data_IF_138022531841
#
_entry.id   IF_138022531841
#
_cell.length_a   1.000
_cell.length_b   1.000
_cell.length_c   1.000
_cell.angle_alpha   90.00
_cell.angle_beta   90.00
_cell.angle_gamma   90.00
#
_symmetry.space_group_name_H-M   'P 1'
#
loop_
_entity.id
_entity.type
_entity.pdbx_description
1 polymer ?
#
# COMPACT_ATOMS: atom_id res chain seq x y z
N UNK A 1 0.31 6.17 -12.41
CA UNK A 1 0.51 4.82 -12.37
C UNK A 1 0.21 4.34 -10.86
N UNK A 2 1.39 4.58 -10.20
CA UNK A 2 1.44 4.39 -8.91
C UNK A 2 0.13 4.19 -8.18
N UNK A 3 -0.43 5.95 -8.13
CA UNK A 3 -1.06 6.41 -7.50
C UNK A 3 -2.50 6.04 -8.02
N UNK A 4 -2.75 5.87 -8.99
CA UNK A 4 -4.16 4.88 -9.69
C UNK A 4 -4.58 3.71 -8.93
N UNK A 5 -3.32 3.51 -9.19
CA UNK A 5 -3.25 1.51 -8.00
C UNK A 5 -3.45 1.78 -6.70
N UNK A 6 -2.78 2.80 -5.83
CA UNK A 6 -3.08 2.90 -4.49
C UNK A 6 -4.29 3.52 -4.31
N UNK A 7 -4.79 4.34 -5.05
CA UNK A 7 -6.17 4.73 -5.11
C UNK A 7 -7.64 3.49 -5.14
N UNK A 8 -7.26 2.91 -5.49
CA UNK A 8 -7.71 1.56 -5.76
C UNK A 8 -8.08 0.75 -4.90
N UNK A 9 -6.92 1.05 -3.90
CA UNK A 9 -6.73 -0.13 -2.98
C UNK A 9 -7.77 -0.07 -1.38
N UNK A 10 -8.94 -0.68 -0.72
CA UNK A 10 -9.04 -0.87 0.63
C UNK A 10 -8.86 0.52 1.06
N UNK A 11 -9.75 1.60 2.02
CA UNK A 11 -9.36 2.55 2.51
C UNK A 11 -7.95 2.42 3.66
N UNK A 12 -7.98 1.36 4.73
CA UNK A 12 -6.89 1.34 5.58
C UNK A 12 -5.55 0.55 4.63
N UNK A 13 -5.61 -0.18 3.43
CA UNK A 13 -4.81 -0.61 2.97
C UNK A 13 -3.55 0.54 2.22
N UNK A 14 -4.78 1.34 1.84
CA UNK A 14 -4.47 2.40 1.17
C UNK A 14 -3.82 3.76 2.01
N UNK A 15 -4.06 3.60 3.49
CA UNK A 15 -3.22 5.04 4.03
C UNK A 15 -2.21 3.97 4.48
N UNK A 16 -1.89 2.77 4.78
CA UNK A 16 -0.53 2.97 5.68
C UNK A 16 0.24 2.39 3.90
N UNK A 17 -0.09 2.12 3.09
CA UNK A 17 0.86 1.94 1.96
C UNK A 17 0.93 3.58 1.55
N UNK A 18 0.19 4.63 1.70
CA UNK A 18 0.84 6.16 1.67
C UNK A 18 1.20 6.14 2.57
N UNK A 19 0.95 6.28 3.96
CA UNK A 19 2.17 6.95 4.96
C UNK A 19 3.47 6.07 5.16
N UNK A 20 3.49 4.78 4.77
CA UNK A 20 4.92 4.01 4.66
C UNK A 20 5.45 4.20 3.58
N UNK A 21 5.30 4.25 2.64
CA UNK A 21 6.07 3.94 1.63
C UNK A 21 6.09 5.58 0.37
N UNK A 22 4.90 6.41 0.53
CA UNK A 22 5.30 8.01 -0.15
C UNK A 22 5.76 8.51 0.47
N UNK A 23 5.02 8.18 1.98
CA UNK A 23 5.52 9.86 2.73
C UNK A 23 6.40 9.31 3.86
N UNK A 24 6.62 8.26 3.54
CA UNK A 24 7.89 7.73 4.43
C UNK A 24 8.13 7.68 6.09
N UNK A 25 6.67 7.62 6.68
CA UNK A 25 6.36 7.75 7.92
C UNK A 25 7.24 6.36 8.23
N UNK A 26 7.74 6.28 9.62
CA UNK A 26 8.09 5.05 10.67
C UNK A 26 6.60 4.34 10.83
N UNK A 27 6.96 2.47 11.16
CA UNK A 27 6.14 1.74 11.59
C UNK A 27 5.18 2.37 12.65
N UNK A 28 5.86 2.39 13.62
CA UNK A 28 5.76 3.25 15.17
C UNK A 28 4.53 3.98 14.69
N UNK A 29 4.90 5.50 13.98
CA UNK A 29 4.32 6.38 13.08
C UNK A 29 2.88 6.33 12.71
N UNK A 30 3.37 5.34 12.04
CA UNK A 30 1.66 4.85 11.10
C UNK A 30 0.95 4.50 12.38
N UNK A 31 1.41 3.38 13.16
CA UNK A 31 0.00 2.39 14.03
C UNK A 31 -0.20 3.72 15.00
N UNK A 32 0.21 4.53 15.32
CA UNK A 32 0.06 5.69 16.47
C UNK A 32 -1.04 6.03 15.65
N UNK A 33 -0.72 6.50 14.20
CA UNK A 33 -1.41 7.71 13.32
C UNK A 33 -2.88 6.86 13.44
N UNK A 34 -2.79 5.49 12.65
CA UNK A 34 -4.08 5.29 12.39
C UNK A 34 -4.81 3.68 13.46
N UNK A 35 -3.78 3.90 14.63
CA UNK A 35 -4.89 2.91 15.65
C UNK A 35 -4.58 1.88 15.58
N UNK A 36 -3.31 1.05 14.79
CA UNK A 36 -3.37 -0.57 14.49
C UNK A 36 -1.96 -1.11 15.36
N UNK A 37 -2.39 -2.72 15.56
CA UNK A 37 -1.06 -3.09 15.99
C UNK A 37 -0.21 -3.30 15.22
N UNK A 38 1.23 -3.35 15.70
CA UNK A 38 2.38 -4.18 15.01
C UNK A 38 1.78 -5.37 14.19
N UNK A 39 1.72 -6.09 14.47
CA UNK A 39 0.67 -7.62 13.76
C UNK A 39 0.16 -6.71 12.24
N UNK A 40 -1.26 -5.99 12.59
CA UNK A 40 -2.36 -5.88 11.69
C UNK A 40 -2.01 -4.35 10.80
N UNK A 41 -0.75 -3.82 11.18
CA UNK A 41 0.45 -3.01 10.67
C UNK A 41 0.58 -3.58 8.82
N UNK A 42 1.69 -4.73 9.65
CA UNK A 42 2.28 -5.55 8.47
C UNK A 42 1.89 -6.24 7.67
N UNK A 43 0.34 -6.73 8.29
CA UNK A 43 -0.39 -7.61 7.14
C UNK A 43 -0.94 -6.51 6.25
N UNK A 44 -1.70 -5.43 6.57
CA UNK A 44 -2.06 -4.09 5.96
C UNK A 44 -0.95 -3.95 4.70
N UNK A 45 -0.11 -3.42 5.24
CA UNK A 45 1.12 -3.20 4.15
C UNK A 45 1.27 -4.19 2.88
N UNK A 46 1.43 -5.01 3.63
CA UNK A 46 2.05 -6.53 2.90
C UNK A 46 0.69 -6.72 1.69
N UNK A 47 -0.33 -6.87 2.11
CA UNK A 47 -1.41 -6.67 1.46
C UNK A 47 -1.61 -5.90 0.19
N UNK A 48 -1.36 -4.39 0.61
CA UNK A 48 -1.14 -3.17 0.13
C UNK A 48 -0.99 -3.24 -1.09
N UNK A 49 0.97 -3.53 -0.48
CA UNK A 49 2.18 -3.95 -1.66
C UNK A 49 1.82 -4.82 -2.79
N UNK A 50 1.19 -6.15 -2.40
CA UNK A 50 1.06 -7.35 -2.98
C UNK A 50 -0.15 -6.62 -4.36
N UNK A 51 -1.18 -5.93 -3.64
CA UNK A 51 -2.03 -5.41 -4.81
C UNK A 51 -1.49 -4.39 -5.63
N UNK A 52 -0.60 -3.56 -5.47
CA UNK A 52 0.46 -2.65 -6.29
C UNK A 52 0.86 -3.26 -7.11
N UNK A 53 1.88 -4.18 -6.54
CA UNK A 53 2.50 -5.09 -7.52
C UNK A 53 1.79 -5.59 -8.65
N UNK A 54 0.66 -6.59 -8.07
CA UNK A 54 -0.03 -7.07 -9.48
C UNK A 54 -0.63 -6.26 -10.51
N UNK A 55 -0.95 -5.10 -9.87
CA UNK A 55 -1.13 -4.05 -10.86
C UNK A 55 -0.39 -3.23 -11.92
N UNK A 56 0.71 -3.05 -11.68
CA UNK A 56 2.15 -2.51 -12.32
C UNK A 56 2.37 -3.71 -13.02
N UNK A 57 2.28 -5.05 -12.85
CA UNK A 57 2.50 -6.50 -13.58
C UNK A 57 1.37 -6.52 -14.77
N UNK A 58 0.45 -6.33 -14.47
CA UNK A 58 -0.74 -6.53 -15.54
C UNK A 58 -0.55 -4.85 -16.41
N UNK A 59 -0.15 -4.06 -16.08
CA UNK A 59 -0.31 -3.07 -16.99
C UNK A 59 1.16 -3.08 -17.63
N UNK A 60 2.42 -3.11 -16.98
CA UNK A 60 3.24 -3.83 -18.32
C UNK A 60 3.13 -5.02 -19.04
N UNK A 61 2.28 -5.57 -18.81
CA UNK A 61 2.15 -6.57 -19.35
C UNK A 61 0.95 -6.68 -21.00
N UNK A 62 0.14 -5.76 -20.43
CA UNK A 62 -0.62 -4.87 -21.61
C UNK A 62 0.14 -3.87 -22.42
N UNK A 63 1.27 -3.30 -21.62
CA UNK A 63 2.11 -2.44 -22.18
C UNK A 63 2.80 -3.04 -23.28
N UNK A 64 3.06 -4.56 -23.17
CA UNK A 64 4.12 -5.05 -23.78
C UNK A 64 3.19 -5.85 -24.90
N UNK A 65 2.16 -6.06 -24.91
CA UNK A 65 1.55 -7.03 -25.38
C UNK A 65 1.45 -6.25 -27.10
#
# INVERSE_FOLDING_TARGET
MIAAAIDQLPPTQRDVIRLRDVEGFSSAEVRALLDLSETNQRVLLHRARSKVRAALERYLSEDTA
#
